data_IF_955461037694
#
_entry.id   IF_955461037694
#
_cell.length_a   1.000
_cell.length_b   1.000
_cell.length_c   1.000
_cell.angle_alpha   90.00
_cell.angle_beta   90.00
_cell.angle_gamma   90.00
#
_symmetry.space_group_name_H-M   'P 1'
#
loop_
_entity.id
_entity.type
_entity.pdbx_description
1 polymer ?
#
# COMPACT_ATOMS: atom_id res chain seq x y z
N UNK A 1 16.25 6.50 -5.69
CA UNK A 1 16.47 5.70 -4.19
C UNK A 1 17.89 5.77 -3.63
N UNK A 2 17.56 7.02 -2.46
CA UNK A 2 18.66 7.06 -1.50
C UNK A 2 18.09 6.84 0.02
N UNK A 3 19.15 5.83 0.53
CA UNK A 3 18.31 5.39 1.77
C UNK A 3 17.47 4.72 2.58
N UNK A 4 16.71 4.14 1.06
CA UNK A 4 15.83 3.36 1.18
C UNK A 4 15.71 1.59 1.42
N UNK A 5 14.75 1.45 2.18
CA UNK A 5 14.45 -0.10 1.74
C UNK A 5 13.83 -0.45 1.15
N UNK A 6 13.62 -0.97 -0.39
CA UNK A 6 12.69 -1.65 -0.87
C UNK A 6 12.67 -3.04 -1.38
N UNK A 7 11.20 -3.54 -1.76
CA UNK A 7 10.82 -4.97 -2.25
C UNK A 7 10.42 -4.56 -3.56
N UNK A 8 11.01 -5.88 -4.26
CA UNK A 8 10.34 -5.55 -5.35
C UNK A 8 9.65 -6.66 -5.89
N UNK A 9 8.35 -6.97 -6.51
CA UNK A 9 7.69 -8.34 -6.36
C UNK A 9 7.05 -8.23 -7.68
N UNK A 10 7.38 -9.46 -8.49
CA UNK A 10 6.73 -9.71 -9.82
C UNK A 10 6.22 -11.07 -9.50
N UNK A 11 4.69 -11.18 -10.52
CA UNK A 11 3.95 -12.50 -10.75
C UNK A 11 4.38 -13.57 -11.58
N UNK A 12 5.12 -13.00 -12.53
CA UNK A 12 5.49 -13.39 -13.87
C UNK A 12 6.86 -13.92 -14.05
N UNK A 13 7.30 -13.53 -13.44
CA UNK A 13 9.03 -13.33 -13.43
C UNK A 13 9.76 -11.81 -13.98
N UNK A 14 10.90 -11.21 -13.21
CA UNK A 14 11.46 -10.61 -14.22
C UNK A 14 12.86 -10.21 -13.97
N UNK A 15 13.91 -9.67 -14.68
CA UNK A 15 15.11 -9.61 -14.45
C UNK A 15 15.00 -8.03 -13.82
N UNK A 16 15.82 -7.84 -12.76
CA UNK A 16 16.07 -6.14 -12.51
C UNK A 16 17.57 -6.17 -12.32
N UNK A 17 17.56 -4.99 -12.79
CA UNK A 17 19.27 -4.36 -13.03
C UNK A 17 19.31 -3.27 -11.88
N UNK A 18 19.99 -3.20 -11.18
CA UNK A 18 20.70 -2.32 -9.97
C UNK A 18 21.54 -2.04 -10.40
N UNK A 19 21.52 -0.22 -10.27
CA UNK A 19 22.71 0.49 -10.33
C UNK A 19 23.09 1.70 -9.39
N UNK A 20 24.29 1.88 -8.95
CA UNK A 20 24.85 2.25 -7.81
C UNK A 20 25.38 1.81 -6.67
N UNK A 21 25.40 1.96 -5.34
CA UNK A 21 25.83 1.42 -3.77
C UNK A 21 24.70 0.77 -3.69
N UNK A 22 24.38 -0.33 -3.09
CA UNK A 22 23.50 -1.44 -2.96
C UNK A 22 24.42 -1.97 -1.45
N UNK A 23 24.02 -1.75 -0.35
CA UNK A 23 24.54 -2.42 0.67
C UNK A 23 23.65 -4.03 0.73
N UNK A 24 22.73 -4.14 0.40
CA UNK A 24 22.06 -5.78 0.57
C UNK A 24 21.19 -5.68 -0.68
N UNK A 25 21.43 -6.98 -1.40
CA UNK A 25 20.02 -6.85 -2.33
C UNK A 25 20.11 -8.67 -2.41
N UNK A 26 19.14 -9.15 -2.18
CA UNK A 26 18.76 -10.57 -2.04
C UNK A 26 17.40 -10.37 -3.12
N UNK A 27 16.77 -11.96 -3.08
CA UNK A 27 15.91 -12.39 -4.06
C UNK A 27 15.40 -13.37 -2.33
N UNK A 28 13.88 -13.16 -2.02
CA UNK A 28 13.12 -13.33 -0.95
C UNK A 28 12.39 -14.66 -1.68
N UNK A 29 12.66 -15.42 -1.39
CA UNK A 29 11.71 -17.28 -1.81
C UNK A 29 10.43 -17.33 -1.93
N UNK A 30 10.26 -17.05 -0.73
CA UNK A 30 8.90 -17.17 -0.07
C UNK A 30 7.95 -15.85 0.29
N UNK A 31 6.84 -15.35 -0.53
CA UNK A 31 6.62 -13.73 0.50
C UNK A 31 4.91 -14.49 0.21
N UNK A 32 4.27 -13.53 1.14
CA UNK A 32 2.67 -12.83 1.24
C UNK A 32 1.73 -12.82 0.47
N UNK A 33 2.50 -12.22 -0.92
CA UNK A 33 1.83 -11.87 -1.68
C UNK A 33 0.40 -12.07 -2.36
N UNK A 34 0.41 -13.25 -1.92
CA UNK A 34 -0.64 -14.09 -3.03
C UNK A 34 -1.81 -14.18 -1.78
N UNK A 35 -1.23 -14.06 -0.51
CA UNK A 35 -2.37 -13.76 0.64
C UNK A 35 -3.51 -11.86 0.65
N UNK A 36 -1.93 -11.50 0.13
CA UNK A 36 -2.42 -9.78 -0.06
C UNK A 36 -3.40 -9.70 -1.01
N UNK A 37 -3.38 -10.40 -2.39
CA UNK A 37 -3.86 -10.39 -3.10
C UNK A 37 -5.52 -11.04 -3.19
N UNK A 38 -5.45 -11.96 -2.59
CA UNK A 38 -6.74 -13.10 -2.04
C UNK A 38 -7.24 -11.50 -1.02
N UNK A 39 -6.88 -11.08 -0.29
CA UNK A 39 -7.60 -10.16 0.31
C UNK A 39 -8.09 -9.06 -0.18
N UNK A 40 -6.93 -8.30 -1.11
CA UNK A 40 -7.91 -7.51 -2.20
C UNK A 40 -9.25 -7.99 -2.56
N UNK A 41 -8.57 -9.22 -3.31
CA UNK A 41 -10.00 -9.65 -4.06
C UNK A 41 -11.10 -9.51 -3.41
N UNK A 42 -11.22 -9.79 -2.03
CA UNK A 42 -12.66 -10.56 -1.26
C UNK A 42 -13.56 -8.64 -1.01
N UNK A 43 -12.07 -7.84 -0.62
CA UNK A 43 -12.47 -6.34 -0.41
C UNK A 43 -13.35 -5.83 -2.03
N UNK A 44 -12.78 -5.81 -2.85
CA UNK A 44 -12.91 -5.38 -4.37
C UNK A 44 -14.83 -5.82 -4.59
N UNK A 45 -14.89 -7.41 -4.04
CA UNK A 45 -16.14 -7.73 -4.52
C UNK A 45 -16.79 -7.24 -3.22
N UNK A 46 -16.69 -6.87 -2.49
CA UNK A 46 -17.45 -6.24 -1.28
C UNK A 46 -17.69 -5.13 -1.10
N UNK A 47 -16.44 -3.92 -2.14
CA UNK A 47 -16.84 -2.73 -2.34
C UNK A 47 -17.99 -2.77 -4.02
N UNK A 48 -17.80 -4.07 -4.82
CA UNK A 48 -19.08 -3.65 -6.14
C UNK A 48 -20.06 -3.93 -5.75
N UNK A 49 -20.34 -5.01 -4.46
CA UNK A 49 -21.78 -5.02 -3.95
C UNK A 49 -22.49 -4.26 -3.20
N UNK A 50 -21.43 -3.55 -2.59
CA UNK A 50 -22.17 -2.48 -1.98
C UNK A 50 -22.07 -1.18 -2.63
N UNK A 51 -21.48 -0.82 -4.26
CA UNK A 51 -21.84 -0.04 -4.87
C UNK A 51 -23.43 0.14 -5.44
N UNK A 52 -23.36 -1.40 -5.74
CA UNK A 52 -24.92 -1.73 -6.52
C UNK A 52 -26.19 -1.98 -5.50
N UNK A 53 -25.53 -1.69 -4.29
CA UNK A 53 -26.59 -1.66 -3.20
C UNK A 53 -27.08 -0.07 -3.12
N UNK A 54 -26.13 0.71 -3.41
CA UNK A 54 -26.22 2.09 -3.07
C UNK A 54 -25.80 2.16 -1.05
N UNK A 55 -24.66 1.17 -0.75
CA UNK A 55 -24.46 1.43 0.51
C UNK A 55 -23.00 1.88 0.80
N UNK A 56 -22.61 1.56 2.02
CA UNK A 56 -20.93 2.44 1.92
C UNK A 56 -20.02 0.87 1.94
N UNK A 57 -18.54 1.21 1.27
CA UNK A 57 -18.00 -0.01 0.95
C UNK A 57 -17.58 -0.28 2.13
N UNK A 58 -16.34 -1.25 2.29
CA UNK A 58 -15.47 -1.52 3.62
C UNK A 58 -14.82 -1.07 4.23
N UNK A 59 -15.17 -0.66 5.22
CA UNK A 59 -13.95 0.24 6.54
C UNK A 59 -12.85 -1.05 6.79
N UNK A 60 -11.61 -1.15 6.90
CA UNK A 60 -9.87 -1.57 6.90
C UNK A 60 -9.45 -1.21 8.31
N UNK A 61 -9.07 -1.76 8.99
CA UNK A 61 -8.51 -1.24 10.05
C UNK A 61 -7.13 -2.08 9.91
N UNK A 62 -5.86 -2.08 9.44
CA UNK A 62 -4.74 -2.33 10.05
C UNK A 62 -4.15 -2.36 10.89
N UNK A 63 -4.17 -3.60 12.06
CA UNK A 63 -3.37 -3.69 13.41
C UNK A 63 -2.86 -4.67 13.80
N UNK A 64 -1.48 -3.81 14.84
CA UNK A 64 -0.11 -5.17 15.27
C UNK A 64 0.64 -4.27 15.10
N UNK A 65 1.87 -5.13 15.99
CA UNK A 65 2.81 -4.50 16.69
C UNK A 65 3.66 -3.86 15.91
N UNK A 66 4.36 -2.87 16.55
CA UNK A 66 5.50 -1.88 15.37
C UNK A 66 6.60 -3.10 14.49
N UNK A 67 6.50 -2.63 13.82
CA UNK A 67 7.95 -3.02 12.81
C UNK A 67 7.32 -4.35 11.48
N UNK A 68 6.00 -4.44 12.30
CA UNK A 68 5.18 -5.84 10.99
C UNK A 68 4.84 -5.58 9.51
N UNK A 69 5.11 -4.05 9.02
CA UNK A 69 4.59 -3.94 7.63
C UNK A 69 4.06 -3.21 7.21
N UNK A 70 2.92 -2.67 8.92
CA UNK A 70 1.25 -1.97 8.35
C UNK A 70 1.37 -1.79 7.59
N UNK A 71 2.05 -0.12 7.43
CA UNK A 71 1.86 1.01 6.03
C UNK A 71 2.44 0.01 4.65
N UNK A 72 3.11 -0.42 4.89
CA UNK A 72 3.73 -1.41 3.17
C UNK A 72 2.20 -1.67 3.27
N UNK A 73 1.40 -2.88 3.53
CA UNK A 73 0.32 -3.55 3.32
C UNK A 73 -1.03 -2.54 2.99
N UNK A 74 -1.01 -1.78 3.61
CA UNK A 74 -1.98 -0.21 3.34
C UNK A 74 -1.59 0.02 2.66
N UNK A 75 -0.16 0.72 1.80
CA UNK A 75 -0.15 1.15 0.38
C UNK A 75 -0.33 -0.21 -0.52
N UNK A 76 -0.15 -1.10 -0.07
CA UNK A 76 -0.35 -1.85 -1.39
C UNK A 76 -1.45 -2.46 -1.71
N UNK A 77 -2.49 -2.64 -0.57
CA UNK A 77 -4.26 -2.76 -0.91
C UNK A 77 -4.74 -1.06 -1.25
N UNK A 78 -4.26 -0.23 -0.98
CA UNK A 78 -4.89 1.00 -1.44
C UNK A 78 -4.24 1.38 -3.13
N UNK A 79 -2.77 0.84 -3.12
CA UNK A 79 -2.66 0.91 -4.78
C UNK A 79 -3.17 -0.22 -5.72
N UNK A 80 -3.57 -1.63 -5.05
CA UNK A 80 -4.88 -2.06 -5.84
C UNK A 80 -6.67 -1.98 -6.00
N UNK A 81 -6.95 -1.09 -5.02
CA UNK A 81 -7.61 -0.34 -4.97
C UNK A 81 -8.05 0.35 -6.01
N UNK A 82 -6.87 1.50 -6.35
CA UNK A 82 -6.76 2.56 -7.57
C UNK A 82 -6.67 1.82 -8.85
N UNK A 83 -6.00 0.97 -8.81
CA UNK A 83 -5.86 0.19 -10.00
C UNK A 83 -6.98 -0.60 -10.85
N UNK A 84 -8.28 -1.11 -9.61
CA UNK A 84 -9.25 -1.68 -10.24
C UNK A 84 -9.95 -0.53 -10.35
N UNK A 85 -10.09 0.88 -10.36
CA UNK A 85 -10.86 1.56 -10.60
C UNK A 85 -11.06 2.38 -9.40
N UNK A 86 -11.39 1.92 -8.68
CA UNK A 86 -11.98 2.26 -7.30
C UNK A 86 -10.88 3.60 -6.56
N UNK A 87 -12.33 4.27 -5.98
CA UNK A 87 -11.74 5.52 -4.97
C UNK A 87 -12.28 5.15 -3.52
N UNK A 88 -11.03 5.09 -2.76
CA UNK A 88 -11.54 5.04 -1.56
C UNK A 88 -10.48 5.91 -0.55
N UNK A 89 -10.63 6.21 0.96
CA UNK A 89 -9.60 7.36 1.62
C UNK A 89 -8.87 5.69 2.20
N UNK A 90 -7.75 6.85 1.92
CA UNK A 90 -6.30 6.31 3.19
C UNK A 90 -6.44 6.77 4.29
N UNK A 91 -6.40 6.72 5.67
CA UNK A 91 -6.43 7.12 6.81
C UNK A 91 -5.30 6.53 8.04
N UNK A 92 -4.00 7.33 7.94
CA UNK A 92 -2.73 7.06 9.01
C UNK A 92 -3.12 7.48 10.25
N UNK A 93 -3.63 6.69 11.27
CA UNK A 93 -3.72 6.90 12.69
C UNK A 93 -1.86 6.97 13.10
N UNK A 94 -1.32 6.81 12.50
CA UNK A 94 0.10 6.67 13.51
C UNK A 94 0.89 8.06 13.71
N UNK A 95 1.06 8.20 14.77
CA UNK A 95 1.07 9.36 15.40
C UNK A 95 3.06 9.65 15.61
N UNK A 96 3.56 8.04 15.46
CA UNK A 96 5.17 8.38 15.74
C UNK A 96 5.57 7.97 14.31
N UNK A 97 5.16 7.12 13.50
CA UNK A 97 5.64 7.23 12.13
C UNK A 97 4.43 7.60 10.93
N UNK A 98 4.44 8.88 10.76
CA UNK A 98 3.46 9.43 9.78
C UNK A 98 3.87 9.42 8.85
N UNK A 99 3.07 8.35 7.75
CA UNK A 99 3.57 7.52 6.51
C UNK A 99 3.04 9.10 5.40
N UNK A 100 2.27 9.43 5.64
CA UNK A 100 1.06 10.70 5.24
C UNK A 100 2.06 12.31 5.23
N UNK A 101 1.70 12.15 6.45
CA UNK A 101 2.00 13.67 7.01
C UNK A 101 3.45 13.91 8.40
N UNK A 102 3.95 15.19 8.45
CA UNK A 102 4.48 15.11 9.80
C UNK A 102 3.64 14.48 10.89
N UNK A 103 5.13 13.67 11.70
CA UNK A 103 4.90 12.93 13.13
C UNK A 103 4.00 13.87 13.74
N UNK A 104 2.92 13.10 15.11
CA UNK A 104 1.98 13.87 15.57
C UNK A 104 1.09 14.13 14.73
N UNK A 105 0.65 14.05 13.87
CA UNK A 105 -0.68 14.19 13.13
C UNK A 105 -1.50 13.03 12.67
N UNK A 106 -3.01 13.18 12.36
CA UNK A 106 -3.62 11.63 11.79
C UNK A 106 -4.08 13.05 10.44
N UNK A 107 -4.25 12.27 9.51
CA UNK A 107 -4.58 12.49 8.26
C UNK A 107 -5.37 11.11 7.22
N UNK A 108 -6.16 11.97 6.56
CA UNK A 108 -7.23 11.22 5.52
C UNK A 108 -7.13 11.88 4.06
N UNK A 109 -6.23 10.79 3.67
CA UNK A 109 -6.52 11.09 1.91
C UNK A 109 -7.19 10.40 0.88
N UNK A 110 -7.73 10.94 -0.22
CA UNK A 110 -8.89 10.14 -0.81
C UNK A 110 -7.56 9.43 -2.26
N UNK A 111 -7.24 8.15 -2.01
CA UNK A 111 -6.03 7.41 -3.25
C UNK A 111 -7.32 7.24 -4.31
N UNK A 112 -7.36 7.82 -5.50
CA UNK A 112 -7.63 8.00 -6.79
C UNK A 112 -6.63 7.32 -8.06
N UNK A 113 -5.48 6.96 -7.45
CA UNK A 113 -4.10 6.99 -8.27
C UNK A 113 -3.37 5.98 -7.53
N UNK A 114 -2.73 4.89 -8.20
CA UNK A 114 -1.82 4.23 -7.47
C UNK A 114 -0.73 5.12 -6.52
N UNK A 115 0.38 4.56 -5.73
CA UNK A 115 1.20 5.27 -5.56
C UNK A 115 2.19 5.40 -6.51
N UNK A 116 3.62 6.75 -6.57
CA UNK A 116 4.53 6.87 -6.98
C UNK A 116 5.69 5.80 -6.19
N UNK A 117 6.78 5.18 -7.12
CA UNK A 117 7.50 4.66 -7.16
C UNK A 117 8.28 4.96 -6.28
N UNK A 118 8.85 6.30 -6.60
CA UNK A 118 9.87 6.91 -6.12
C UNK A 118 9.95 8.07 -4.85
N UNK A 119 8.46 8.47 -4.58
CA UNK A 119 7.67 9.77 -3.72
C UNK A 119 6.94 8.80 -2.84
N UNK A 120 6.20 7.87 -3.13
CA UNK A 120 5.05 7.35 -2.28
C UNK A 120 4.52 7.93 -2.52
N UNK A 121 3.84 8.50 -1.02
CA UNK A 121 3.14 9.42 -0.81
C UNK A 121 3.01 10.99 -0.68
N UNK A 122 4.14 11.20 -0.93
CA UNK A 122 4.68 12.93 -0.70
C UNK A 122 3.65 13.44 -1.73
N UNK A 123 2.94 13.18 -2.98
CA UNK A 123 2.78 13.70 -4.20
C UNK A 123 0.75 13.75 -3.62
N UNK A 124 -0.06 13.17 -2.71
CA UNK A 124 -1.05 13.28 -2.36
C UNK A 124 -1.04 14.03 -0.93
N UNK A 125 0.16 15.05 -0.65
CA UNK A 125 0.30 15.38 0.81
C UNK A 125 -0.54 16.94 -0.25
N UNK A 126 -1.21 17.48 0.90
CA UNK A 126 -1.75 18.86 -0.16
C UNK A 126 -1.39 20.06 0.02
#
# INVERSE_FOLDING_TARGET
>A
FSATMQAVFSWSGCTLEVQGQCIHQYVAPETPMSSYLQLHGELDARRSAALSAGAEGPHVLVAGPADTGKSSISRLLASYMARSGHVGTLVDLDLEQGDLLVPGTISAIPIVQPFEIERGTEDLAP
#
